data_IF_237743320150
#
_entry.id   IF_237743320150
#
_cell.length_a   1.000
_cell.length_b   1.000
_cell.length_c   1.000
_cell.angle_alpha   90.00
_cell.angle_beta   90.00
_cell.angle_gamma   90.00
#
_symmetry.space_group_name_H-M   'P 1'
#
loop_
_entity.id
_entity.type
_entity.pdbx_description
1 polymer ?
#
# COMPACT_ATOMS: atom_id res chain seq x y z
N UNK A 1 13.93 -19.35 -14.66
CA UNK A 1 14.17 -20.23 -13.77
C UNK A 1 14.23 -18.80 -12.36
N UNK A 2 13.84 -19.08 -11.67
CA UNK A 2 13.50 -17.99 -10.24
C UNK A 2 14.52 -16.88 -10.21
N UNK A 3 15.64 -17.22 -9.85
CA UNK A 3 16.61 -17.07 -9.74
C UNK A 3 17.07 -16.12 -11.22
N UNK A 4 16.29 -16.53 -12.25
CA UNK A 4 17.08 -15.54 -13.44
C UNK A 4 16.05 -14.10 -13.50
N UNK A 5 14.39 -14.60 -13.06
CA UNK A 5 13.42 -13.65 -13.11
C UNK A 5 13.69 -12.45 -11.94
N UNK A 6 14.28 -13.20 -10.82
CA UNK A 6 14.42 -12.07 -9.63
C UNK A 6 15.90 -11.12 -10.32
N UNK A 7 16.97 -11.62 -10.58
CA UNK A 7 17.67 -10.65 -11.02
C UNK A 7 17.23 -9.64 -12.79
N UNK A 8 16.25 -9.87 -13.60
CA UNK A 8 15.54 -9.20 -13.87
C UNK A 8 14.89 -8.08 -13.38
N UNK A 9 13.54 -8.84 -12.60
CA UNK A 9 12.61 -8.08 -11.79
C UNK A 9 14.06 -6.61 -11.24
N UNK A 10 15.02 -6.86 -10.59
CA UNK A 10 15.91 -5.95 -10.09
C UNK A 10 16.30 -4.84 -10.98
N UNK A 11 17.15 -5.57 -12.00
CA UNK A 11 17.16 -4.83 -13.16
C UNK A 11 16.31 -3.89 -13.70
N UNK A 12 15.03 -4.09 -14.04
CA UNK A 12 13.91 -3.29 -14.32
C UNK A 12 13.50 -2.49 -13.15
N UNK A 13 13.40 -2.93 -12.11
CA UNK A 13 12.78 -1.90 -11.21
C UNK A 13 14.11 -0.68 -10.98
N UNK A 14 15.31 -0.96 -10.89
CA UNK A 14 15.83 0.07 -10.88
C UNK A 14 16.26 1.12 -11.99
N UNK A 15 15.60 0.70 -12.94
CA UNK A 15 14.88 1.94 -14.07
C UNK A 15 13.85 3.20 -13.77
N UNK A 16 13.11 2.45 -12.80
CA UNK A 16 11.93 3.10 -12.09
C UNK A 16 12.23 3.81 -10.54
N UNK A 17 13.22 3.34 -9.95
CA UNK A 17 13.40 3.73 -8.49
C UNK A 17 14.54 4.36 -8.59
N UNK A 18 14.53 5.54 -7.84
CA UNK A 18 15.30 6.55 -7.75
C UNK A 18 16.14 6.34 -6.90
N UNK A 19 16.82 5.20 -6.08
CA UNK A 19 17.33 5.24 -4.99
C UNK A 19 18.57 4.02 -5.29
N UNK A 20 19.75 3.86 -4.83
CA UNK A 20 20.22 2.52 -5.12
C UNK A 20 19.35 1.69 -4.32
N UNK A 21 19.91 0.48 -5.53
CA UNK A 21 19.30 -1.00 -5.19
C UNK A 21 19.81 -1.49 -3.38
N UNK A 22 21.26 -1.32 -3.22
CA UNK A 22 21.32 -1.53 -1.30
C UNK A 22 20.73 -0.70 -0.76
N UNK A 23 19.99 0.40 -0.91
CA UNK A 23 19.39 1.15 0.05
C UNK A 23 17.58 0.98 0.10
N UNK A 24 17.49 -0.50 -0.52
CA UNK A 24 15.82 -0.37 -0.95
C UNK A 24 15.98 -2.03 0.11
N UNK A 25 14.92 -2.17 0.14
CA UNK A 25 13.72 -3.51 0.42
C UNK A 25 13.02 -3.46 -1.14
N UNK A 26 13.49 -4.73 -1.66
CA UNK A 26 12.17 -4.87 -2.78
C UNK A 26 11.47 -5.98 -2.93
N UNK A 27 10.46 -6.72 -2.93
CA UNK A 27 9.62 -7.54 -2.76
C UNK A 27 9.03 -7.61 -4.23
N UNK A 28 8.78 -8.79 -4.92
CA UNK A 28 7.65 -8.58 -6.10
C UNK A 28 6.75 -9.83 -6.01
N UNK A 29 5.55 -10.09 -6.83
CA UNK A 29 4.49 -11.28 -7.00
C UNK A 29 4.01 -11.32 -8.28
N UNK A 30 4.24 -12.34 -8.60
CA UNK A 30 3.61 -12.89 -10.38
C UNK A 30 2.28 -12.43 -10.37
N UNK A 31 1.68 -11.65 -11.21
CA UNK A 31 0.08 -11.44 -10.90
C UNK A 31 -0.41 -12.24 -11.98
N UNK A 32 0.11 -12.57 -13.20
CA UNK A 32 -0.32 -13.12 -14.16
C UNK A 32 0.12 -13.04 -15.69
N UNK A 33 0.52 -14.39 -16.10
CA UNK A 33 1.38 -14.31 -17.35
C UNK A 33 0.58 -13.14 -18.43
N UNK A 34 1.33 -13.08 -19.23
CA UNK A 34 1.08 -11.69 -20.41
C UNK A 34 0.54 -13.01 -21.47
N UNK A 35 -0.82 -12.43 -22.07
CA UNK A 35 -1.52 -13.52 -22.82
C UNK A 35 -0.87 -13.27 -24.52
N UNK A 36 -0.26 -12.17 -24.56
CA UNK A 36 0.83 -12.37 -26.13
C UNK A 36 2.27 -13.09 -26.01
N UNK A 37 2.42 -13.48 -25.01
CA UNK A 37 4.09 -13.99 -25.03
C UNK A 37 4.14 -14.83 -23.92
N UNK A 38 4.75 -16.25 -24.61
CA UNK A 38 4.74 -17.15 -23.53
C UNK A 38 5.75 -17.13 -22.74
N UNK A 39 6.79 -16.61 -22.75
CA UNK A 39 8.10 -16.45 -21.52
C UNK A 39 7.95 -15.02 -21.34
N UNK A 40 6.55 -14.25 -20.65
CA UNK A 40 6.75 -12.73 -19.98
C UNK A 40 5.61 -13.13 -18.84
N UNK A 41 5.67 -12.84 -17.94
CA UNK A 41 4.74 -12.38 -16.73
C UNK A 41 4.61 -10.86 -16.50
N UNK A 42 3.49 -10.68 -16.07
CA UNK A 42 3.50 -9.19 -15.25
C UNK A 42 3.78 -9.34 -13.92
N UNK A 43 4.35 -8.60 -13.43
CA UNK A 43 4.90 -9.11 -11.79
C UNK A 43 4.39 -7.13 -10.98
N UNK A 44 4.15 -7.32 -10.08
CA UNK A 44 3.60 -6.56 -9.63
C UNK A 44 4.83 -6.33 -8.51
N UNK A 45 5.53 -5.22 -8.29
CA UNK A 45 6.88 -4.84 -7.53
C UNK A 45 6.19 -3.97 -6.41
N UNK A 46 7.09 -3.55 -5.63
CA UNK A 46 7.05 -3.55 -3.84
C UNK A 46 8.60 -2.74 -3.54
N UNK A 47 8.54 -1.37 -3.51
CA UNK A 47 10.00 -1.32 -2.63
C UNK A 47 9.75 -0.25 -1.67
N UNK A 48 10.77 -0.17 -0.86
CA UNK A 48 10.78 1.01 0.20
C UNK A 48 12.22 1.16 0.28
N UNK A 49 12.54 2.10 0.72
CA UNK A 49 13.73 2.22 1.59
C UNK A 49 13.60 1.33 2.89
N UNK A 50 15.35 1.14 2.76
CA UNK A 50 15.56 0.12 3.79
C UNK A 50 14.87 1.01 5.50
N UNK A 51 15.78 2.16 5.60
CA UNK A 51 15.38 3.43 6.82
C UNK A 51 14.33 3.05 7.04
N UNK A 52 12.83 3.28 6.42
CA UNK A 52 11.24 3.52 6.05
C UNK A 52 11.13 1.84 7.01
N UNK A 53 11.56 1.04 6.74
CA UNK A 53 11.34 -0.44 7.19
C UNK A 53 12.16 -0.65 8.56
N UNK A 54 13.14 -0.38 8.58
CA UNK A 54 13.55 -0.59 10.34
C UNK A 54 13.14 0.20 11.06
N UNK A 55 12.64 1.68 11.21
CA UNK A 55 12.16 2.77 11.66
C UNK A 55 10.94 1.47 12.26
N UNK A 56 10.22 1.59 11.64
CA UNK A 56 8.77 0.50 11.87
C UNK A 56 9.08 -0.60 12.67
N UNK A 57 9.74 -1.47 12.13
CA UNK A 57 10.41 -2.27 12.67
C UNK A 57 10.55 -2.42 14.18
N UNK A 58 11.75 -0.90 14.40
CA UNK A 58 12.22 -0.76 15.38
C UNK A 58 11.19 -0.05 16.80
N UNK A 59 10.19 0.15 16.04
CA UNK A 59 8.86 0.80 16.68
C UNK A 59 8.28 -0.48 17.71
N UNK A 60 7.78 -1.13 16.61
CA UNK A 60 7.35 -2.83 17.00
C UNK A 60 7.89 -3.30 18.02
N UNK A 61 9.24 -3.67 17.55
CA UNK A 61 10.42 -4.30 18.60
C UNK A 61 10.30 -3.52 20.14
N UNK A 62 10.09 -2.18 20.08
CA UNK A 62 10.40 -1.70 21.15
C UNK A 62 9.06 -1.15 22.18
N UNK A 63 7.95 -1.98 21.54
CA UNK A 63 6.91 -2.01 22.09
C UNK A 63 7.12 -3.85 22.59
N UNK A 64 7.50 -4.51 22.35
CA UNK A 64 8.15 -5.91 22.61
C UNK A 64 7.12 -6.70 21.51
N UNK A 65 6.91 -6.28 20.74
CA UNK A 65 5.97 -7.30 19.66
C UNK A 65 6.88 -7.49 18.10
N UNK A 66 7.39 -8.50 17.68
CA UNK A 66 7.92 -9.30 16.87
C UNK A 66 7.16 -8.83 15.42
N UNK A 67 7.78 -7.56 14.35
CA UNK A 67 7.25 -7.58 13.21
C UNK A 67 8.23 -8.73 12.35
N UNK A 68 6.87 -9.60 11.60
CA UNK A 68 7.04 -10.78 11.06
C UNK A 68 6.72 -10.58 9.50
N UNK A 69 5.92 -9.48 9.38
CA UNK A 69 5.57 -8.75 7.65
C UNK A 69 5.84 -7.40 7.50
N UNK A 70 6.29 -6.66 6.77
CA UNK A 70 6.33 -5.68 6.19
C UNK A 70 5.28 -5.40 5.21
N UNK A 71 4.28 -4.87 5.19
CA UNK A 71 3.32 -4.92 3.90
C UNK A 71 2.60 -3.21 3.54
N UNK A 72 2.35 -3.28 2.13
CA UNK A 72 1.92 -2.30 1.25
C UNK A 72 0.92 -1.41 2.51
N UNK A 73 0.67 -0.58 2.54
CA UNK A 73 -0.45 0.25 3.55
C UNK A 73 -2.07 -0.25 2.54
N UNK A 74 -1.98 0.21 1.33
CA UNK A 74 -3.46 -0.50 0.77
C UNK A 74 -3.60 -1.69 0.35
N UNK A 75 -2.90 -2.42 0.56
CA UNK A 75 -2.99 -3.85 0.34
C UNK A 75 -3.40 -4.60 1.60
N UNK A 76 -2.65 -4.12 2.51
CA UNK A 76 -3.41 -4.16 4.54
C UNK A 76 -4.10 -3.46 4.19
N UNK A 77 -5.01 -2.16 3.97
CA UNK A 77 -5.91 -1.85 4.18
C UNK A 77 -7.28 -3.13 3.37
N UNK A 78 -6.99 -3.44 2.31
CA UNK A 78 -7.63 -3.98 0.92
C UNK A 78 -8.01 -5.42 2.33
N UNK A 79 -6.77 -6.15 2.54
CA UNK A 79 -6.65 -7.68 3.12
C UNK A 79 -7.71 -7.51 4.31
N UNK A 80 -8.02 -6.14 5.00
CA UNK A 80 -8.49 -5.89 6.05
C UNK A 80 -10.28 -6.19 5.76
N UNK A 81 -10.41 -5.35 4.40
CA UNK A 81 -11.77 -5.11 4.32
C UNK A 81 -12.38 -6.40 3.54
N UNK A 82 -11.75 -7.03 2.91
CA UNK A 82 -11.94 -8.62 2.33
C UNK A 82 -13.13 -9.14 3.30
N UNK A 83 -12.28 -8.83 5.04
CA UNK A 83 -13.08 -9.49 6.61
C UNK A 83 -14.37 -9.25 6.21
N UNK A 84 -15.14 -7.79 5.26
CA UNK A 84 -15.78 -7.20 5.69
C UNK A 84 -17.16 -7.84 4.45
N UNK A 85 -16.09 -8.14 3.49
CA UNK A 85 -17.24 -8.53 2.37
C UNK A 85 -18.29 -8.88 1.77
N UNK A 86 -18.49 -10.41 3.55
CA UNK A 86 -19.58 -11.26 3.58
C UNK A 86 -20.74 -10.37 4.32
N UNK A 87 -20.39 -9.31 4.74
CA UNK A 87 -21.61 -8.10 5.09
C UNK A 87 -21.97 -7.33 3.87
N UNK A 88 -22.07 -7.45 2.68
CA UNK A 88 -21.91 -6.62 2.05
C UNK A 88 -22.91 -7.29 1.26
N UNK A 89 -23.67 -6.41 0.63
CA UNK A 89 -24.88 -7.27 -0.23
C UNK A 89 -24.31 -7.80 -1.82
N UNK A 90 -24.64 -9.40 -1.98
CA UNK A 90 -24.50 -10.28 -2.38
C UNK A 90 -22.65 -10.61 -2.06
N UNK A 91 -22.18 -10.49 -1.01
CA UNK A 91 -20.56 -10.30 -0.36
C UNK A 91 -19.86 -9.47 -1.76
N UNK A 92 -20.18 -8.26 -2.11
CA UNK A 92 -19.98 -7.05 -2.78
C UNK A 92 -19.53 -7.23 -3.98
N UNK A 93 -20.31 -8.56 -4.74
CA UNK A 93 -20.43 -8.96 -6.37
C UNK A 93 -21.14 -7.47 -6.81
N UNK A 94 -20.00 -7.35 -8.07
CA UNK A 94 -20.67 -6.33 -9.11
C UNK A 94 -20.97 -5.18 -8.31
N UNK A 95 -19.80 -4.94 -7.52
CA UNK A 95 -20.50 -3.39 -7.02
C UNK A 95 -19.12 -2.75 -6.96
N UNK A 96 -18.87 -1.50 -6.98
CA UNK A 96 -17.67 -0.74 -6.94
C UNK A 96 -17.74 -0.10 -5.99
N UNK A 97 -16.74 -0.26 -4.94
CA UNK A 97 -16.42 0.24 -3.40
C UNK A 97 -15.43 0.64 -2.87
N UNK A 98 -15.69 2.27 -2.91
CA UNK A 98 -14.49 2.83 -2.40
C UNK A 98 -14.37 2.83 -0.68
N UNK A 99 -13.22 2.61 -0.24
CA UNK A 99 -12.55 2.50 0.75
C UNK A 99 -12.48 3.82 1.16
N UNK A 100 -12.65 4.90 2.11
CA UNK A 100 -11.89 6.10 2.35
C UNK A 100 -11.28 5.92 3.82
N UNK A 101 -10.04 6.08 3.67
CA UNK A 101 -9.26 6.15 5.12
C UNK A 101 -8.53 7.68 5.56
N UNK A 102 -9.17 8.36 6.60
CA UNK A 102 -9.50 9.64 6.74
C UNK A 102 -8.15 9.66 8.07
N UNK A 103 -6.96 10.02 7.63
CA UNK A 103 -5.77 9.77 8.66
C UNK A 103 -5.82 11.27 9.70
N UNK A 104 -4.52 11.42 10.18
CA UNK A 104 -4.20 12.59 10.65
C UNK A 104 -4.03 14.23 9.43
N UNK A 105 -2.93 13.70 8.21
CA UNK A 105 -2.50 14.43 7.28
C UNK A 105 -2.80 13.89 5.98
N UNK A 106 -3.33 13.04 5.58
CA UNK A 106 -3.67 12.12 4.47
C UNK A 106 -4.79 11.11 4.46
N UNK A 107 -5.80 11.65 3.56
CA UNK A 107 -6.85 10.55 3.53
C UNK A 107 -6.48 9.87 2.03
N UNK A 108 -6.75 8.50 2.52
CA UNK A 108 -6.36 7.37 1.73
C UNK A 108 -7.72 7.11 1.15
N UNK A 109 -7.62 6.64 -0.49
CA UNK A 109 -9.09 6.27 -1.35
C UNK A 109 -8.62 5.25 -1.97
N UNK A 110 -9.31 3.67 -1.77
CA UNK A 110 -8.88 2.99 -2.58
C UNK A 110 -9.99 2.80 -3.23
N UNK A 111 -10.41 2.63 -4.38
CA UNK A 111 -11.51 1.60 -4.65
C UNK A 111 -11.63 0.47 -5.30
N UNK A 112 -12.17 -0.63 -5.45
CA UNK A 112 -12.54 -2.13 -5.89
C UNK A 112 -13.85 -1.91 -6.66
N UNK A 113 -13.46 -3.06 -7.54
CA UNK A 113 -14.51 -3.41 -8.30
C UNK A 113 -14.61 -4.97 -8.28
N UNK A 114 -15.03 -5.79 -7.71
CA UNK A 114 -15.11 -7.55 -7.62
C UNK A 114 -14.13 -7.43 -6.72
N UNK A 115 -13.39 -7.20 -6.03
CA UNK A 115 -12.24 -7.29 -5.29
C UNK A 115 -11.43 -6.85 -5.35
N UNK A 116 -10.83 -6.39 -6.91
CA UNK A 116 -9.82 -6.20 -7.32
C UNK A 116 -9.33 -4.34 -7.23
N UNK A 117 -8.51 -3.83 -6.95
CA UNK A 117 -8.10 -2.52 -6.80
C UNK A 117 -7.74 -1.66 -7.93
N UNK A 118 -8.94 -1.26 -8.81
CA UNK A 118 -8.73 -0.30 -9.64
C UNK A 118 -8.51 1.20 -9.56
N UNK A 119 -8.25 1.87 -8.74
CA UNK A 119 -7.95 2.94 -8.37
C UNK A 119 -7.30 2.95 -6.81
N UNK A 120 -6.13 4.07 -6.80
CA UNK A 120 -5.87 4.71 -5.55
C UNK A 120 -5.63 6.27 -5.55
N UNK A 121 -5.95 6.70 -4.37
CA UNK A 121 -5.24 8.10 -4.86
C UNK A 121 -4.97 8.58 -2.80
N UNK A 122 -3.95 9.16 -2.44
CA UNK A 122 -3.62 10.14 -1.50
C UNK A 122 -4.19 11.37 -1.75
N UNK A 123 -4.72 12.29 -0.68
CA UNK A 123 -5.14 13.30 -0.60
C UNK A 123 -4.33 13.67 0.54
N UNK A 124 -3.57 14.89 0.54
CA UNK A 124 -3.11 15.93 1.31
C UNK A 124 -4.35 16.26 2.23
N UNK A 125 -5.22 15.87 2.81
CA UNK A 125 -6.34 16.34 3.75
C UNK A 125 -6.69 14.88 5.28
N UNK A 126 -6.67 15.88 6.10
CA UNK A 126 -7.00 15.14 7.51
C UNK A 126 -7.37 15.48 8.97
N UNK A 127 -7.34 14.95 9.52
CA UNK A 127 -8.15 15.83 10.88
C UNK A 127 -7.08 16.92 11.62
N UNK A 128 -5.88 17.02 11.00
CA UNK A 128 -5.27 18.06 11.68
C UNK A 128 -5.63 19.59 10.35
N UNK A 129 -6.07 19.47 9.91
CA UNK A 129 -6.70 20.73 9.03
C UNK A 129 -8.06 20.71 9.39
N UNK A 130 -8.58 20.05 10.38
CA UNK A 130 -10.01 20.32 11.16
C UNK A 130 -10.00 20.95 12.51
N UNK A 131 -8.58 20.38 13.03
CA UNK A 131 -8.39 20.68 13.93
C UNK A 131 -7.74 22.23 14.17
N UNK A 132 -7.14 22.53 12.81
CA UNK A 132 -6.37 24.04 12.94
C UNK A 132 -7.66 24.80 12.83
N UNK A 133 -8.53 24.43 11.87
CA UNK A 133 -9.54 25.72 11.51
C UNK A 133 -10.49 25.55 12.58
N UNK A 134 -10.87 24.62 13.06
CA UNK A 134 -11.44 25.13 15.25
C UNK A 134 -10.35 25.89 16.30
N UNK A 135 -9.42 25.44 15.45
CA UNK A 135 -8.34 26.75 16.67
C UNK A 135 -8.47 27.45 16.03
N UNK A 136 -8.82 27.78 14.95
CA UNK A 136 -8.34 29.48 14.34
C UNK A 136 -9.70 30.08 14.59
N UNK A 137 -11.00 29.49 14.44
CA UNK A 137 -12.21 29.60 14.77
C UNK A 137 -12.33 30.58 16.25
N UNK A 138 -11.85 29.38 17.11
CA UNK A 138 -12.34 29.96 18.20
C UNK A 138 -11.13 30.37 18.96
N UNK A 139 -10.29 30.62 18.38
CA UNK A 139 -8.86 30.96 19.35
C UNK A 139 -8.12 30.21 20.25
N UNK A 140 -7.95 29.14 19.73
CA UNK A 140 -7.49 27.82 20.81
C UNK A 140 -6.43 27.42 20.20
N UNK A 141 -5.46 27.09 21.55
CA UNK A 141 -4.07 26.24 21.10
C UNK A 141 -4.48 24.58 20.82
N UNK A 142 -3.52 24.41 19.61
CA UNK A 142 -3.83 22.93 19.79
C UNK A 142 -3.16 22.23 20.47
#
# INVERSE_FOLDING_TARGET
REDDLIFQVENEASQYIPFPLDEIDLDFQIVKPVLESVDEVEVLIAASRKEKVEDRVAAALSAGLKAIVMDVESYAAQAAFELTLSQLPEGGKNQVIALVDIGSTVMKINVFHNGEQVYTRDQPFGGNQLTQEISNQFNLST
#
